data_IF_193074028118
#
_entry.id   IF_193074028118
#
_cell.length_a   1.000
_cell.length_b   1.000
_cell.length_c   1.000
_cell.angle_alpha   90.00
_cell.angle_beta   90.00
_cell.angle_gamma   90.00
#
_symmetry.space_group_name_H-M   'P 1'
#
loop_
_entity.id
_entity.type
_entity.pdbx_description
1 polymer ?
#
# COMPACT_ATOMS: atom_id res chain seq x y z
N UNK A 1 0.48 7.18 -45.03
CA UNK A 1 -0.76 7.19 -44.15
C UNK A 1 -0.64 6.17 -43.29
N UNK A 2 -0.89 6.18 -42.13
CA UNK A 2 -0.98 5.41 -40.61
C UNK A 2 -1.97 4.44 -40.90
N UNK A 3 -1.65 3.38 -40.95
CA UNK A 3 -3.16 1.87 -41.06
C UNK A 3 -4.09 2.12 -39.88
N UNK A 4 -4.86 2.15 -39.73
CA UNK A 4 -5.66 2.17 -38.46
C UNK A 4 -6.50 1.08 -38.17
N UNK A 5 -6.03 -0.18 -39.01
CA UNK A 5 -6.31 -1.40 -38.63
C UNK A 5 -5.42 -1.93 -37.13
N UNK A 6 -4.23 -1.52 -37.49
CA UNK A 6 -3.21 -2.14 -36.33
C UNK A 6 -3.94 -1.39 -35.00
N UNK A 7 -4.46 -0.36 -35.05
CA UNK A 7 -5.45 -0.18 -33.62
C UNK A 7 -6.41 -0.93 -32.89
N UNK A 8 -7.12 -1.60 -33.82
CA UNK A 8 -8.44 -1.93 -33.77
C UNK A 8 -7.50 -3.14 -33.29
N UNK A 9 -6.81 -4.26 -33.76
CA UNK A 9 -6.49 -5.49 -33.80
C UNK A 9 -5.56 -5.51 -32.58
N UNK A 10 -5.28 -4.91 -31.82
CA UNK A 10 -4.16 -4.77 -30.35
C UNK A 10 -4.71 -6.35 -29.89
N UNK A 11 -3.99 -6.76 -29.26
CA UNK A 11 -3.94 -8.36 -28.33
C UNK A 11 -4.41 -7.38 -26.86
N UNK A 12 -5.40 -8.11 -26.75
CA UNK A 12 -6.30 -7.46 -25.22
C UNK A 12 -4.89 -7.68 -23.86
N UNK A 13 -4.16 -6.62 -23.20
CA UNK A 13 -3.15 -6.23 -22.85
C UNK A 13 -3.39 -7.54 -21.89
N UNK A 14 -2.18 -8.73 -21.64
CA UNK A 14 -2.32 -9.46 -20.51
C UNK A 14 -2.66 -9.48 -19.39
N UNK A 15 -3.22 -9.11 -18.15
CA UNK A 15 -3.56 -9.07 -17.33
C UNK A 15 -2.24 -9.03 -16.28
N UNK A 16 -1.38 -8.26 -16.08
CA UNK A 16 0.12 -8.42 -15.11
C UNK A 16 -1.25 -8.41 -13.75
N UNK A 17 -1.26 -9.59 -13.31
CA UNK A 17 -1.62 -10.04 -11.98
C UNK A 17 -0.07 -9.89 -11.22
N UNK A 18 -0.12 -9.46 -9.99
CA UNK A 18 -1.20 -8.76 -9.50
C UNK A 18 -0.78 -7.47 -9.77
N UNK A 19 -2.31 -7.03 -9.92
CA UNK A 19 -2.92 -5.61 -9.80
C UNK A 19 -2.58 -4.52 -8.52
N UNK A 20 -1.87 -3.93 -8.99
CA UNK A 20 -0.74 -3.16 -7.88
C UNK A 20 -2.39 -1.66 -7.77
N UNK A 21 -2.97 -1.09 -6.91
CA UNK A 21 -3.43 0.17 -6.73
C UNK A 21 -2.93 1.40 -6.34
N UNK A 22 -2.83 2.46 -6.61
CA UNK A 22 -2.25 3.42 -5.63
C UNK A 22 -4.21 4.26 -5.23
N UNK A 23 -4.69 5.18 -4.23
CA UNK A 23 -5.76 6.04 -4.21
C UNK A 23 -5.04 7.04 -3.38
N UNK A 24 -4.66 7.95 -4.20
CA UNK A 24 -4.76 9.69 -3.64
C UNK A 24 -6.11 10.52 -3.62
N UNK A 25 -5.91 11.38 -2.69
CA UNK A 25 -7.02 12.45 -2.76
C UNK A 25 -6.87 12.87 -1.25
N UNK A 26 -7.71 14.03 -1.29
CA UNK A 26 -7.85 15.26 -0.17
C UNK A 26 -8.00 14.71 1.32
N UNK A 27 -7.97 15.08 2.50
CA UNK A 27 -8.80 14.62 3.75
C UNK A 27 -10.06 14.38 3.66
N UNK A 28 -10.42 13.46 4.02
CA UNK A 28 -12.29 13.11 4.26
C UNK A 28 -12.65 13.02 2.83
N UNK A 29 -12.18 12.47 1.39
CA UNK A 29 -12.85 12.25 0.19
C UNK A 29 -13.03 11.01 -0.08
N UNK A 30 -13.32 10.16 0.59
CA UNK A 30 -13.53 8.50 0.63
C UNK A 30 -12.65 7.54 0.59
N UNK A 31 -11.78 7.99 0.52
CA UNK A 31 -10.26 7.36 -0.52
C UNK A 31 -10.34 5.58 0.35
N UNK A 32 -10.34 5.68 1.97
CA UNK A 32 -10.42 4.62 2.06
C UNK A 32 -11.89 3.69 2.24
N UNK A 33 -12.65 3.93 2.09
CA UNK A 33 -13.64 3.63 1.48
C UNK A 33 -13.59 2.90 0.14
N UNK A 34 -13.24 3.75 -0.51
CA UNK A 34 -12.58 3.04 -2.13
C UNK A 34 -11.50 2.04 -2.14
N UNK A 35 -10.59 2.17 -1.38
CA UNK A 35 -9.78 1.49 -1.41
C UNK A 35 -10.29 0.31 -0.41
N UNK A 36 -11.19 -0.16 0.15
CA UNK A 36 -11.83 -1.42 0.93
C UNK A 36 -12.64 -2.22 0.05
N UNK A 37 -13.62 -1.27 -0.92
CA UNK A 37 -14.29 -1.96 -1.87
C UNK A 37 -13.55 -2.26 -2.64
N UNK A 38 -12.41 -1.89 -3.45
CA UNK A 38 -11.48 -2.39 -4.60
C UNK A 38 -10.63 -3.38 -3.91
N UNK A 39 -10.51 -3.30 -2.80
CA UNK A 39 -10.01 -5.11 -1.88
C UNK A 39 -10.91 -6.32 -1.97
N UNK A 40 -11.99 -6.01 -1.58
CA UNK A 40 -13.05 -6.91 -1.33
C UNK A 40 -13.43 -7.33 -2.78
N UNK A 41 -13.16 -6.52 -3.89
CA UNK A 41 -13.93 -6.84 -4.85
C UNK A 41 -12.97 -7.83 -6.13
N UNK A 42 -11.94 -7.51 -5.58
CA UNK A 42 -10.42 -8.03 -6.45
C UNK A 42 -10.03 -9.14 -5.98
N UNK A 43 -10.18 -9.29 -4.40
CA UNK A 43 -9.51 -9.53 -3.35
C UNK A 43 -7.63 -9.46 -3.23
N UNK A 44 -8.01 -8.52 -3.45
CA UNK A 44 -6.16 -7.31 -2.89
C UNK A 44 -6.29 -7.22 -1.90
N UNK A 45 -5.34 -7.06 -1.22
CA UNK A 45 -5.09 -7.16 0.44
C UNK A 45 -4.94 -5.23 0.43
N UNK A 46 -5.65 -4.60 0.93
CA UNK A 46 -5.82 -3.39 1.32
C UNK A 46 -4.42 -2.75 2.46
N UNK A 47 -3.50 -2.19 1.66
CA UNK A 47 -2.07 -1.81 2.61
C UNK A 47 -2.62 -0.16 2.98
N UNK A 48 -1.91 0.41 4.25
CA UNK A 48 -1.57 1.30 4.42
C UNK A 48 -0.64 1.62 5.38
N UNK A 49 0.47 2.25 5.23
CA UNK A 49 1.44 2.92 6.11
C UNK A 49 1.00 2.77 7.58
N UNK A 50 0.03 3.76 8.08
CA UNK A 50 0.18 3.85 9.27
C UNK A 50 -0.85 2.84 9.67
N UNK A 51 -1.05 1.60 9.20
CA UNK A 51 -2.19 0.45 9.55
C UNK A 51 -0.99 -0.25 9.62
N UNK A 52 0.10 -0.68 8.90
CA UNK A 52 1.34 -1.33 8.99
C UNK A 52 2.23 -0.82 10.21
N UNK A 53 2.65 0.04 10.53
CA UNK A 53 3.50 1.28 11.58
C UNK A 53 2.49 0.34 12.94
N UNK A 54 1.16 0.81 13.13
CA UNK A 54 0.34 0.65 14.05
C UNK A 54 0.39 -0.91 13.98
N UNK A 55 0.29 -2.25 13.28
CA UNK A 55 0.07 -3.47 13.32
C UNK A 55 1.70 -4.13 14.31
N UNK A 56 2.29 -2.89 13.70
CA UNK A 56 3.96 -3.38 14.32
C UNK A 56 4.45 -2.85 15.74
N UNK A 57 3.69 -2.19 15.57
CA UNK A 57 3.92 -1.73 17.37
C UNK A 57 2.71 -2.43 18.32
N UNK A 58 1.89 -2.41 17.78
CA UNK A 58 0.95 -3.30 18.77
C UNK A 58 1.20 -5.03 18.97
N UNK A 59 1.14 -5.72 17.70
CA UNK A 59 1.36 -7.05 17.56
C UNK A 59 2.37 -7.55 18.09
N UNK A 60 3.68 -6.69 17.91
CA UNK A 60 5.74 -7.26 17.56
C UNK A 60 6.22 -5.71 18.46
N UNK A 61 6.46 -5.57 19.26
CA UNK A 61 6.40 -4.35 20.04
C UNK A 61 8.18 -4.61 20.60
N UNK A 62 8.69 -6.04 20.78
CA UNK A 62 10.15 -6.42 20.74
C UNK A 62 11.23 -6.37 20.11
N UNK A 63 10.80 -5.96 18.55
CA UNK A 63 11.36 -6.44 17.41
C UNK A 63 12.02 -5.03 17.34
N UNK A 64 13.38 -5.11 16.79
CA UNK A 64 14.31 -3.90 16.62
C UNK A 64 13.27 -2.67 15.34
N UNK A 65 12.56 -3.47 14.44
CA UNK A 65 11.91 -2.33 13.70
C UNK A 65 10.85 -1.29 14.56
N UNK A 66 10.59 -2.03 15.84
CA UNK A 66 9.33 -1.56 16.46
C UNK A 66 10.35 -0.78 17.05
N UNK A 67 10.99 -0.64 17.86
CA UNK A 67 12.26 -0.17 19.25
C UNK A 67 12.41 1.03 18.34
N UNK A 68 12.59 1.03 16.88
CA UNK A 68 13.59 1.90 16.37
C UNK A 68 12.29 2.77 16.06
N UNK A 69 11.01 2.00 14.90
CA UNK A 69 9.64 3.32 15.32
C UNK A 69 9.72 4.00 16.73
N UNK A 70 9.55 3.30 17.16
CA UNK A 70 8.72 4.10 18.75
C UNK A 70 10.27 4.82 19.24
N UNK A 71 11.26 4.86 18.98
CA UNK A 71 12.00 5.76 19.04
C UNK A 71 12.13 7.24 18.62
N UNK A 72 12.05 7.15 17.51
CA UNK A 72 11.49 8.45 16.93
C UNK A 72 10.19 8.85 17.17
N UNK A 73 9.26 8.06 17.57
CA UNK A 73 7.70 8.53 17.35
C UNK A 73 7.98 9.38 19.32
N UNK A 74 8.27 8.36 20.07
CA UNK A 74 8.86 8.73 21.53
C UNK A 74 9.49 10.71 21.75
N UNK A 75 10.39 10.60 20.80
CA UNK A 75 11.20 11.93 20.58
C UNK A 75 10.47 13.44 19.79
N UNK A 76 8.62 13.12 19.11
CA UNK A 76 7.94 13.61 18.55
C UNK A 76 8.18 13.65 16.84
N UNK A 77 9.35 13.00 16.66
CA UNK A 77 9.75 13.08 15.11
C UNK A 77 9.17 11.70 14.12
N UNK A 78 8.96 12.43 12.94
CA UNK A 78 8.46 11.47 12.04
C UNK A 78 8.73 9.88 11.97
N UNK A 79 8.59 9.02 11.62
CA UNK A 79 9.23 7.82 11.32
C UNK A 79 10.12 7.74 10.01
N UNK A 80 11.20 7.57 9.75
CA UNK A 80 11.59 7.26 8.17
C UNK A 80 11.34 6.62 7.63
N UNK A 81 11.15 7.04 6.21
CA UNK A 81 10.69 6.51 5.42
C UNK A 81 11.32 4.65 5.15
N UNK A 82 12.40 4.78 5.27
CA UNK A 82 12.94 2.98 5.32
C UNK A 82 12.66 2.51 6.49
N UNK A 83 12.23 2.92 7.67
CA UNK A 83 11.41 2.28 8.87
C UNK A 83 9.72 1.57 8.41
N UNK A 84 9.48 2.87 7.25
CA UNK A 84 7.93 2.72 7.37
C UNK A 84 7.76 1.77 5.99
N UNK A 85 8.67 1.67 4.97
CA UNK A 85 8.60 0.56 3.75
C UNK A 85 8.62 -0.53 4.45
N UNK A 86 9.83 -1.14 5.33
CA UNK A 86 9.98 -2.31 6.28
C UNK A 86 8.93 -2.78 6.71
N UNK A 87 7.89 -2.05 7.62
CA UNK A 87 6.64 -2.33 7.89
C UNK A 87 6.17 -2.52 6.95
N UNK A 88 5.39 -2.12 6.09
CA UNK A 88 4.90 -2.09 4.44
C UNK A 88 5.09 -3.48 3.99
N UNK A 89 6.44 -4.08 3.85
CA UNK A 89 6.74 -5.05 3.34
C UNK A 89 6.36 -6.39 4.21
N UNK A 90 6.70 -5.87 5.78
CA UNK A 90 5.95 -7.20 6.40
C UNK A 90 4.71 -6.81 6.74
N UNK A 91 3.51 -6.43 6.30
CA UNK A 91 2.41 -6.25 6.31
C UNK A 91 2.23 -6.85 5.39
N UNK A 92 2.76 -6.71 3.99
CA UNK A 92 2.44 -7.79 2.52
C UNK A 92 2.79 -9.18 2.38
N UNK A 93 3.74 -9.61 3.45
CA UNK A 93 4.24 -11.30 4.10
C UNK A 93 3.43 -11.83 4.26
N UNK A 94 2.31 -10.98 5.35
CA UNK A 94 1.25 -11.53 6.08
C UNK A 94 0.01 -11.91 5.41
#
# INVERSE_FOLDING_TARGET
MMNPIKYIRQPKPKASMPVRIMIVGPPKSGKTTVAKKLASEYGLKRLSVGDALRSMLSNHPDTELSLRINWHLHKGMTVPDALAIQALDLSLME
#
